data_IF_043493111825
#
_entry.id   IF_043493111825
#
_cell.length_a   1.000
_cell.length_b   1.000
_cell.length_c   1.000
_cell.angle_alpha   90.00
_cell.angle_beta   90.00
_cell.angle_gamma   90.00
#
_symmetry.space_group_name_H-M   'P 1'
#
loop_
_entity.id
_entity.type
_entity.pdbx_description
1 polymer ?
#
# COMPACT_ATOMS: atom_id res chain seq x y z
N UNK A 1 11.38 -4.04 -8.27
CA UNK A 1 11.10 -5.05 -6.91
C UNK A 1 10.30 -5.08 -5.90
N UNK A 2 10.42 -4.03 -5.22
CA UNK A 2 9.39 -4.35 -3.73
C UNK A 2 8.30 -4.09 -4.19
N UNK A 3 7.28 -3.27 -5.33
CA UNK A 3 6.40 -3.64 -6.17
C UNK A 3 5.88 -5.09 -6.52
N UNK A 4 6.75 -5.72 -6.92
CA UNK A 4 6.68 -6.70 -7.87
C UNK A 4 6.52 -8.07 -6.59
N UNK A 5 6.81 -7.78 -5.66
CA UNK A 5 6.45 -8.99 -4.20
C UNK A 5 7.29 -9.21 -3.97
N UNK A 6 8.65 -8.42 -4.14
CA UNK A 6 9.78 -8.63 -3.20
C UNK A 6 9.90 -8.58 -1.78
N UNK A 7 10.37 -9.10 -0.74
CA UNK A 7 10.53 -8.31 0.81
C UNK A 7 12.37 -7.50 0.66
N UNK A 8 12.12 -6.15 1.89
CA UNK A 8 12.62 -5.87 1.83
C UNK A 8 14.38 -6.83 2.01
N UNK A 9 14.43 -7.85 2.73
CA UNK A 9 15.59 -8.18 3.53
C UNK A 9 16.02 -9.08 1.87
N UNK A 10 15.46 -9.83 0.68
CA UNK A 10 15.97 -10.15 -0.40
C UNK A 10 15.86 -9.01 -1.68
N UNK A 11 15.41 -7.64 -1.39
CA UNK A 11 16.16 -6.74 -1.96
C UNK A 11 17.35 -6.10 -1.32
N UNK A 12 17.87 -6.12 -0.34
CA UNK A 12 19.06 -6.27 0.49
C UNK A 12 19.89 -7.42 0.03
N UNK A 13 19.49 -8.55 -0.03
CA UNK A 13 20.54 -9.50 -0.52
C UNK A 13 21.04 -9.64 -1.99
N UNK A 14 19.84 -8.44 -2.92
CA UNK A 14 20.17 -8.99 -4.25
C UNK A 14 21.30 -7.64 -4.23
N UNK A 15 21.19 -6.37 -3.51
CA UNK A 15 22.05 -5.32 -3.97
C UNK A 15 23.13 -5.88 -3.14
N UNK A 16 23.46 -6.85 -2.23
CA UNK A 16 24.52 -6.83 -1.83
C UNK A 16 25.57 -7.72 -2.80
N UNK A 17 25.09 -8.68 -4.04
CA UNK A 17 24.93 -9.89 -4.57
C UNK A 17 25.57 -8.99 -5.89
N UNK A 18 24.95 -8.19 -5.88
CA UNK A 18 24.95 -7.23 -7.38
C UNK A 18 26.37 -5.83 -7.07
N UNK A 19 26.57 -6.28 -6.05
CA UNK A 19 27.81 -5.22 -5.65
C UNK A 19 27.95 -3.71 -5.77
N UNK A 20 26.07 -3.17 -5.65
CA UNK A 20 25.42 -2.03 -6.01
C UNK A 20 25.97 -1.28 -4.48
N UNK A 21 27.28 -0.59 -4.62
CA UNK A 21 27.56 0.34 -3.19
C UNK A 21 26.61 0.89 -2.65
N UNK A 22 26.56 0.96 -0.57
CA UNK A 22 25.51 1.32 -0.07
C UNK A 22 25.98 3.36 0.20
N UNK A 23 24.89 3.91 0.35
CA UNK A 23 24.95 5.23 0.69
C UNK A 23 25.84 5.72 1.63
N UNK A 24 26.56 4.77 2.47
CA UNK A 24 27.86 5.12 2.83
C UNK A 24 28.76 4.10 2.76
N UNK A 25 28.70 3.57 1.78
CA UNK A 25 30.11 3.20 0.96
C UNK A 25 30.27 1.47 1.38
N UNK A 26 29.42 1.00 2.59
CA UNK A 26 29.98 -0.40 2.47
C UNK A 26 29.28 -1.59 1.61
N UNK A 27 29.93 -2.17 1.48
CA UNK A 27 29.68 -3.58 0.57
C UNK A 27 27.95 -4.05 1.07
N UNK A 28 27.86 -4.85 2.06
CA UNK A 28 26.22 -5.08 2.80
C UNK A 28 25.51 -4.35 2.84
N UNK A 29 24.16 -4.45 2.20
CA UNK A 29 23.27 -3.76 2.02
C UNK A 29 22.49 -4.51 3.57
N UNK A 30 21.61 -3.38 4.43
CA UNK A 30 21.10 -3.98 5.38
C UNK A 30 20.09 -3.50 5.02
N UNK A 31 18.67 -4.66 5.53
CA UNK A 31 17.31 -4.22 5.80
C UNK A 31 17.06 -2.93 6.40
N UNK A 32 17.59 -2.70 7.51
CA UNK A 32 17.25 -1.10 7.83
C UNK A 32 17.36 -0.13 7.04
N UNK A 33 18.68 0.27 6.00
CA UNK A 33 18.80 1.20 4.89
C UNK A 33 17.73 0.53 3.52
N UNK A 34 17.33 -0.01 3.23
CA UNK A 34 16.42 -0.10 2.09
C UNK A 34 15.30 0.06 2.77
N UNK A 35 14.37 -0.31 3.63
CA UNK A 35 13.65 0.15 4.37
C UNK A 35 13.73 1.57 4.81
N UNK A 36 14.11 2.75 5.01
CA UNK A 36 14.77 3.66 5.05
C UNK A 36 15.12 4.69 3.62
N UNK A 37 15.13 3.97 2.98
CA UNK A 37 15.17 4.16 1.08
C UNK A 37 13.51 4.43 0.98
N UNK A 38 13.06 2.76 1.00
CA UNK A 38 11.58 3.22 0.41
C UNK A 38 10.76 4.23 1.51
N UNK A 39 10.69 4.58 2.67
CA UNK A 39 10.06 5.52 3.47
C UNK A 39 10.30 6.74 3.60
N UNK A 40 11.29 7.53 2.40
CA UNK A 40 11.49 8.44 3.06
C UNK A 40 11.21 9.89 1.81
N UNK A 41 10.76 10.58 2.51
CA UNK A 41 9.79 11.30 1.27
C UNK A 41 10.21 11.95 0.68
N UNK A 42 11.78 12.60 0.54
CA UNK A 42 13.04 13.05 0.33
C UNK A 42 13.06 12.39 -1.76
N UNK A 43 12.27 11.26 -1.78
CA UNK A 43 12.60 10.59 -3.17
C UNK A 43 11.78 10.99 -3.97
N UNK A 44 10.35 11.52 -3.53
CA UNK A 44 9.36 11.71 -4.30
C UNK A 44 9.42 13.41 -4.37
N UNK A 45 10.22 14.23 -3.68
CA UNK A 45 10.38 15.72 -4.39
C UNK A 45 10.40 16.30 -2.51
N UNK A 46 9.22 15.73 -1.50
CA UNK A 46 8.89 16.33 -0.32
C UNK A 46 10.25 16.46 0.74
N UNK A 47 10.17 17.17 2.15
CA UNK A 47 10.70 17.42 2.67
C UNK A 47 10.11 17.41 4.04
N UNK A 48 9.97 16.69 5.45
CA UNK A 48 9.93 16.54 6.65
C UNK A 48 10.53 17.48 7.22
N UNK A 49 10.58 18.79 7.84
CA UNK A 49 11.61 19.00 9.21
C UNK A 49 11.27 18.87 10.64
N UNK A 50 11.88 18.90 11.03
CA UNK A 50 11.93 18.95 12.90
C UNK A 50 11.78 17.20 13.00
N UNK A 51 12.03 16.23 12.13
CA UNK A 51 12.18 14.81 12.33
C UNK A 51 12.53 14.74 13.69
N UNK A 52 14.02 15.39 14.56
CA UNK A 52 14.46 14.65 15.12
C UNK A 52 14.72 16.40 16.33
N UNK A 53 14.84 16.06 17.23
CA UNK A 53 15.06 17.30 17.88
C UNK A 53 16.28 16.98 19.41
N UNK A 54 17.18 18.06 19.39
CA UNK A 54 17.69 17.72 20.68
C UNK A 54 17.18 18.27 22.36
N UNK A 55 17.39 17.03 22.60
CA UNK A 55 16.71 17.00 24.02
C UNK A 55 16.80 18.03 25.08
N UNK A 56 18.49 18.19 25.10
CA UNK A 56 18.58 19.42 26.08
C UNK A 56 19.95 19.95 25.33
N UNK A 57 20.61 21.00 26.00
CA UNK A 57 22.00 21.77 25.44
C UNK A 57 22.90 21.22 25.94
N UNK A 58 22.93 20.88 27.52
CA UNK A 58 23.94 19.31 28.03
C UNK A 58 24.35 18.17 27.40
N UNK A 59 23.28 17.36 27.87
CA UNK A 59 23.53 16.28 26.79
C UNK A 59 23.79 15.86 25.64
N UNK A 60 23.51 17.21 24.68
CA UNK A 60 23.23 17.47 23.27
C UNK A 60 22.82 16.01 22.75
N UNK A 61 21.79 15.10 23.15
CA UNK A 61 21.23 13.86 23.24
C UNK A 61 20.13 14.25 21.83
N UNK A 62 20.08 13.82 20.55
CA UNK A 62 19.09 13.74 19.34
C UNK A 62 17.95 12.73 20.18
N UNK A 63 16.36 13.21 19.82
CA UNK A 63 15.59 12.31 20.45
C UNK A 63 14.58 12.39 18.66
N UNK A 64 13.70 11.39 18.05
CA UNK A 64 13.18 11.51 17.47
C UNK A 64 11.84 12.42 17.72
N UNK A 65 11.37 13.67 17.03
CA UNK A 65 10.41 13.80 17.06
C UNK A 65 8.86 13.20 17.03
N UNK A 66 8.06 12.78 17.60
CA UNK A 66 6.97 11.95 17.77
C UNK A 66 5.87 12.80 17.78
N UNK A 67 5.80 14.14 17.55
CA UNK A 67 4.78 14.91 18.15
C UNK A 67 5.24 16.35 19.34
N UNK A 68 6.31 16.16 19.99
CA UNK A 68 6.20 16.61 20.87
C UNK A 68 6.91 18.01 20.55
N UNK A 69 7.16 18.39 19.15
CA UNK A 69 7.62 19.43 18.72
C UNK A 69 6.73 19.15 17.22
N UNK A 70 6.77 20.64 16.76
CA UNK A 70 5.78 21.48 15.60
C UNK A 70 6.47 20.56 14.60
N UNK A 71 6.46 19.84 13.33
CA UNK A 71 6.57 19.24 12.16
C UNK A 71 6.17 20.07 11.49
N UNK A 72 6.89 20.45 10.52
CA UNK A 72 6.68 20.63 8.75
C UNK A 72 6.56 20.18 7.71
N UNK A 73 5.65 19.76 6.76
CA UNK A 73 5.42 18.81 5.57
C UNK A 73 5.95 19.77 4.59
N UNK A 74 6.75 20.18 3.94
CA UNK A 74 7.12 21.07 2.53
C UNK A 74 7.21 19.98 1.26
N UNK A 75 6.08 20.37 0.32
CA UNK A 75 5.75 19.44 -0.28
C UNK A 75 6.95 19.93 -1.53
N UNK A 76 7.27 19.41 -2.48
CA UNK A 76 8.01 19.84 -4.02
C UNK A 76 9.04 20.79 -3.53
N UNK A 77 9.58 20.46 -2.32
CA UNK A 77 11.08 21.23 -2.31
C UNK A 77 12.15 20.74 -3.07
N UNK A 78 12.27 19.86 -3.78
CA UNK A 78 13.31 19.81 -4.98
C UNK A 78 12.49 19.27 -5.59
N UNK A 79 13.60 18.95 -6.86
CA UNK A 79 13.53 17.89 -8.07
C UNK A 79 13.19 16.04 -7.71
N UNK A 80 12.18 15.45 -7.68
CA UNK A 80 11.31 14.60 -7.37
C UNK A 80 12.55 13.26 -8.18
N UNK A 81 13.11 12.19 -7.20
CA UNK A 81 13.84 11.63 -7.90
C UNK A 81 13.09 10.47 -8.88
N UNK A 82 11.62 9.89 -7.85
CA UNK A 82 10.93 9.16 -8.38
C UNK A 82 9.51 9.74 -8.36
N UNK A 83 8.69 9.35 -9.28
CA UNK A 83 7.06 9.91 -9.27
C UNK A 83 6.73 9.84 -8.39
N UNK A 84 5.84 11.09 -7.31
CA UNK A 84 5.11 10.85 -6.21
C UNK A 84 3.99 9.61 -6.64
N UNK A 85 3.17 8.94 -7.42
CA UNK A 85 2.45 8.06 -7.56
C UNK A 85 2.92 6.81 -7.01
N UNK A 86 4.13 6.44 -7.75
CA UNK A 86 5.41 5.11 -7.56
C UNK A 86 5.50 5.15 -6.36
N UNK A 87 5.53 6.18 -5.93
CA UNK A 87 6.60 6.25 -3.82
C UNK A 87 4.98 6.00 -3.32
N UNK A 88 3.93 6.79 -3.53
CA UNK A 88 2.44 6.58 -2.94
C UNK A 88 2.29 5.07 -2.84
N UNK A 89 2.24 4.56 -4.15
CA UNK A 89 1.91 3.14 -4.14
C UNK A 89 2.78 1.95 -3.29
N UNK A 90 4.41 2.42 -3.03
CA UNK A 90 5.49 1.96 -2.60
C UNK A 90 4.84 1.89 -0.96
N UNK A 91 4.11 3.04 -0.23
CA UNK A 91 3.72 3.20 1.10
C UNK A 91 2.30 2.82 1.04
N UNK A 92 1.43 2.48 0.46
CA UNK A 92 0.46 2.03 0.25
C UNK A 92 1.04 0.16 0.54
N UNK A 93 1.80 -0.45 -0.34
CA UNK A 93 2.01 -1.71 -0.45
C UNK A 93 2.94 -2.22 0.92
N UNK A 94 3.46 -0.99 1.39
CA UNK A 94 3.83 -1.23 2.71
C UNK A 94 2.95 -1.54 4.08
N UNK A 95 1.74 -0.64 3.74
CA UNK A 95 0.82 -0.59 4.70
C UNK A 95 0.70 -1.69 5.07
N UNK A 96 -0.09 -2.10 3.80
CA UNK A 96 -0.81 -3.27 3.31
C UNK A 96 -0.05 -4.82 3.88
N UNK A 97 1.08 -4.83 3.38
CA UNK A 97 2.12 -5.92 4.11
C UNK A 97 2.18 -6.02 5.59
N UNK A 98 2.07 -4.62 6.29
CA UNK A 98 1.99 -4.53 7.90
C UNK A 98 1.18 -4.58 8.52
N UNK A 99 0.01 -4.53 7.93
CA UNK A 99 -1.69 -5.16 8.66
C UNK A 99 -1.97 -6.12 8.20
N UNK A 100 -1.80 -6.93 7.30
CA UNK A 100 -1.86 -8.25 7.38
C UNK A 100 -0.68 -9.16 8.32
N UNK A 101 0.47 -8.59 9.16
CA UNK A 101 1.39 -9.10 9.96
C UNK A 101 0.75 -9.47 11.57
N UNK A 102 -0.43 -8.53 11.42
CA UNK A 102 -1.01 -8.29 12.64
C UNK A 102 -1.96 -9.64 13.44
N UNK A 103 -2.20 -10.50 12.77
CA UNK A 103 -3.04 -11.82 13.15
C UNK A 103 -1.82 -12.60 14.14
N UNK A 104 -1.45 -11.94 15.26
CA UNK A 104 -0.86 -12.74 16.70
C UNK A 104 -2.15 -13.61 16.61
N UNK A 105 -1.82 -14.78 16.92
CA UNK A 105 -2.63 -15.40 17.50
C UNK A 105 -1.84 -16.17 18.46
N UNK A 106 -1.93 -15.69 20.02
CA UNK A 106 -1.03 -16.31 20.87
C UNK A 106 -0.74 -17.78 20.60
N UNK A 107 0.15 -18.01 20.97
CA UNK A 107 0.85 -19.52 21.00
C UNK A 107 0.63 -20.40 19.84
N UNK A 108 1.31 -19.54 18.27
CA UNK A 108 1.39 -20.28 17.22
C UNK A 108 3.06 -20.20 17.29
N UNK A 109 3.22 -21.54 17.55
CA UNK A 109 4.66 -22.20 17.68
C UNK A 109 6.07 -21.51 15.70
N UNK A 110 4.86 -21.08 14.72
CA UNK A 110 5.75 -20.73 13.55
C UNK A 110 5.88 -19.51 12.83
N UNK A 111 5.95 -18.66 13.94
CA UNK A 111 5.71 -17.01 13.70
C UNK A 111 6.89 -16.79 12.46
N UNK A 112 7.69 -17.83 12.24
CA UNK A 112 9.03 -17.36 11.09
C UNK A 112 8.33 -18.01 9.92
N UNK A 113 8.20 -17.58 8.74
CA UNK A 113 7.45 -17.14 7.71
C UNK A 113 5.97 -17.75 7.07
N UNK A 114 5.22 -17.39 7.58
CA UNK A 114 3.73 -16.94 7.83
C UNK A 114 3.32 -15.86 6.57
N UNK A 115 4.06 -14.92 6.66
CA UNK A 115 3.87 -14.16 5.39
C UNK A 115 5.35 -14.05 4.50
N UNK A 116 5.28 -14.83 4.02
CA UNK A 116 6.80 -14.42 2.91
C UNK A 116 5.76 -14.02 1.60
N UNK A 117 5.92 -12.72 0.91
CA UNK A 117 5.64 -11.77 0.10
C UNK A 117 6.11 -12.57 -1.82
N UNK A 118 7.01 -13.83 -1.43
CA UNK A 118 7.32 -14.05 -2.51
C UNK A 118 6.36 -14.84 -3.20
N UNK A 119 5.47 -15.38 -3.00
CA UNK A 119 4.35 -16.05 -3.42
C UNK A 119 2.92 -15.26 -3.57
N UNK A 120 2.55 -15.47 -4.39
CA UNK A 120 1.33 -14.01 -4.53
C UNK A 120 -0.13 -15.25 -3.87
N UNK A 121 -0.52 -16.40 -4.07
CA UNK A 121 -0.80 -17.32 -3.06
C UNK A 121 -0.45 -17.06 -1.41
N UNK A 122 0.04 -16.88 -1.04
CA UNK A 122 0.50 -16.61 0.27
C UNK A 122 -0.41 -16.03 0.83
N UNK A 123 -0.63 -14.84 0.15
CA UNK A 123 -1.48 -13.30 0.48
C UNK A 123 -3.33 -13.66 -0.02
N UNK A 124 -3.22 -14.19 -1.13
CA UNK A 124 -4.60 -14.39 -1.84
C UNK A 124 -5.54 -15.32 -1.18
N UNK A 125 -4.84 -16.31 -0.70
CA UNK A 125 -5.14 -17.82 -0.55
C UNK A 125 -5.47 -17.64 0.81
N UNK A 126 -6.92 -17.81 0.94
CA UNK A 126 -7.78 -17.90 2.47
C UNK A 126 -8.97 -19.08 2.61
N UNK A 127 -8.67 -19.63 3.73
CA UNK A 127 -9.65 -21.32 4.29
C UNK A 127 -11.23 -20.48 4.35
N UNK A 128 -12.11 -20.78 3.42
CA UNK A 128 -13.71 -20.92 3.62
C UNK A 128 -14.47 -21.65 4.78
N UNK A 129 -13.75 -22.01 5.70
CA UNK A 129 -14.20 -22.43 6.77
C UNK A 129 -13.57 -21.46 8.15
N UNK A 130 -12.79 -21.41 8.23
CA UNK A 130 -12.03 -20.34 9.19
C UNK A 130 -11.35 -18.96 8.90
N UNK A 131 -11.43 -18.59 7.31
CA UNK A 131 -11.25 -17.02 7.12
C UNK A 131 -9.89 -16.78 7.35
N UNK A 132 -8.78 -18.54 7.38
CA UNK A 132 -7.39 -17.74 8.10
C UNK A 132 -6.59 -18.00 6.29
N UNK A 133 -5.50 -17.22 6.31
CA UNK A 133 -4.68 -17.99 4.87
C UNK A 133 -4.27 -19.09 4.83
N UNK A 134 -3.50 -19.63 3.97
CA UNK A 134 -3.36 -20.69 3.52
C UNK A 134 -1.70 -20.71 3.82
N UNK A 135 -0.87 -21.95 4.17
CA UNK A 135 0.88 -21.85 4.21
C UNK A 135 1.33 -22.91 3.40
N UNK A 136 2.00 -22.47 2.55
CA UNK A 136 3.33 -23.16 1.41
C UNK A 136 3.99 -24.07 1.93
N UNK A 137 3.53 -25.74 1.74
CA UNK A 137 4.11 -26.58 3.07
C UNK A 137 4.94 -27.27 1.74
N UNK A 138 5.96 -28.32 2.09
CA UNK A 138 6.47 -29.15 0.91
C UNK A 138 6.13 -30.49 2.32
N UNK A 139 5.51 -31.78 1.11
CA UNK A 139 5.07 -32.75 1.23
C UNK A 139 6.28 -33.82 0.70
N UNK A 140 6.75 -34.86 1.83
CA UNK A 140 7.38 -35.72 1.09
C UNK A 140 6.25 -36.72 1.02
N UNK A 141 5.93 -37.33 0.08
CA UNK A 141 5.47 -39.21 -0.22
C UNK A 141 6.25 -39.91 0.14
N UNK A 142 5.05 -41.01 0.07
CA UNK A 142 6.01 -42.32 0.59
C UNK A 142 7.19 -42.82 -0.54
N UNK A 143 6.74 -42.06 -1.44
CA UNK A 143 8.61 -42.72 -2.51
C UNK A 143 9.07 -41.84 -2.56
N UNK A 144 9.58 -40.72 -1.64
CA UNK A 144 10.57 -40.07 -1.25
C UNK A 144 10.05 -38.40 -2.40
N UNK A 145 9.81 -38.92 -2.98
CA UNK A 145 9.10 -37.05 -4.17
C UNK A 145 8.37 -36.01 -3.10
N UNK A 146 9.47 -35.03 -3.72
CA UNK A 146 8.61 -34.13 -2.93
C UNK A 146 7.21 -32.84 -3.59
N UNK A 147 6.23 -32.98 -3.05
CA UNK A 147 5.60 -32.31 -3.84
C UNK A 147 5.10 -30.87 -2.53
N UNK A 148 4.71 -29.95 -3.48
CA UNK A 148 4.36 -28.62 -2.70
C UNK A 148 2.76 -28.42 -2.72
N UNK A 149 2.27 -28.31 -1.32
CA UNK A 149 0.72 -28.29 -0.66
C UNK A 149 0.49 -26.85 0.15
N UNK A 150 -0.22 -26.41 -0.62
CA UNK A 150 -0.96 -25.42 1.07
C UNK A 150 -2.09 -26.37 1.71
N UNK A 151 -2.12 -24.98 2.45
CA UNK A 151 -2.70 -25.63 4.10
C UNK A 151 -2.98 -24.46 4.89
N UNK A 152 -4.05 -24.85 5.14
CA UNK A 152 -4.86 -23.83 6.27
C UNK A 152 -4.11 -23.70 7.31
N UNK A 153 -3.36 -22.66 7.61
CA UNK A 153 -2.35 -22.15 8.84
C UNK A 153 -3.21 -22.85 10.40
N UNK A 154 -4.65 -22.34 10.78
CA UNK A 154 -5.21 -23.65 11.66
C UNK A 154 -5.09 -24.50 11.82
N UNK A 155 -5.09 -25.37 10.81
CA UNK A 155 -5.17 -26.53 10.55
C UNK A 155 -3.82 -27.22 10.89
N UNK A 156 -2.84 -26.57 10.38
CA UNK A 156 -0.95 -26.40 10.97
C UNK A 156 -1.16 -26.43 11.88
N UNK A 157 -1.16 -25.61 12.46
CA UNK A 157 -0.84 -24.69 13.83
C UNK A 157 -1.54 -26.21 15.07
N UNK A 158 -2.98 -26.35 14.99
CA UNK A 158 -4.04 -26.39 16.11
C UNK A 158 -4.61 -27.87 15.38
N UNK A 159 -4.47 -28.55 14.51
CA UNK A 159 -5.14 -29.79 13.91
C UNK A 159 -6.39 -29.02 13.51
N UNK A 160 -7.18 -30.17 13.90
CA UNK A 160 -8.83 -29.75 13.64
C UNK A 160 -9.76 -28.71 15.06
N UNK A 161 -8.62 -28.42 16.02
CA UNK A 161 -9.48 -27.58 16.76
C UNK A 161 -10.52 -26.46 16.34
N UNK A 162 -9.49 -26.34 15.13
CA UNK A 162 -10.27 -24.35 14.66
C UNK A 162 -10.68 -25.15 13.60
N UNK A 163 -10.97 -25.64 12.51
CA UNK A 163 -10.69 -25.44 11.63
C UNK A 163 -10.91 -27.45 11.20
N UNK A 164 -11.90 -27.30 10.50
CA UNK A 164 -12.44 -28.98 10.75
C UNK A 164 -11.98 -29.77 9.15
N UNK A 165 -12.76 -28.94 7.78
CA UNK A 165 -12.67 -29.61 7.05
C UNK A 165 -11.72 -28.71 5.81
N UNK A 166 -10.95 -27.91 6.19
CA UNK A 166 -9.97 -27.32 5.31
C UNK A 166 -9.38 -28.46 4.16
N UNK A 167 -9.00 -28.48 3.30
CA UNK A 167 -8.39 -29.35 2.47
C UNK A 167 -7.01 -28.45 2.38
N UNK A 168 -6.15 -29.74 2.03
CA UNK A 168 -4.78 -29.66 1.39
C UNK A 168 -4.87 -29.94 0.25
N UNK A 169 -4.34 -28.75 -0.69
CA UNK A 169 -4.26 -28.66 -2.15
C UNK A 169 -3.02 -28.42 -2.60
N UNK A 170 -2.50 -29.39 -3.80
CA UNK A 170 -1.11 -29.17 -4.56
C UNK A 170 -1.34 -27.87 -5.05
N UNK A 171 0.36 -27.41 -5.52
CA UNK A 171 0.44 -26.03 -5.75
C UNK A 171 -0.08 -25.96 -7.66
N UNK A 172 0.11 -27.25 -8.13
CA UNK A 172 0.12 -26.70 -9.50
C UNK A 172 -1.34 -27.36 -9.95
N UNK A 173 -2.16 -28.23 -9.22
CA UNK A 173 -3.36 -27.80 -9.50
C UNK A 173 -4.36 -26.91 -8.99
N UNK A 174 -3.98 -26.08 -8.11
CA UNK A 174 -4.52 -24.84 -7.51
C UNK A 174 -3.94 -23.92 -8.63
N UNK A 175 -3.05 -23.93 -9.14
CA UNK A 175 -2.24 -22.45 -10.17
C UNK A 175 -3.18 -23.13 -11.31
N UNK A 176 -3.22 -24.10 -11.89
CA UNK A 176 -3.91 -24.80 -12.98
C UNK A 176 -5.59 -24.00 -12.98
N UNK A 177 -6.23 -24.66 -11.81
CA UNK A 177 -7.56 -24.15 -11.72
C UNK A 177 -7.50 -22.35 -11.94
N UNK A 178 -6.65 -21.68 -11.09
CA UNK A 178 -6.81 -20.11 -11.41
C UNK A 178 -6.11 -19.70 -12.27
N UNK A 179 -5.67 -20.13 -13.10
CA UNK A 179 -5.27 -19.68 -14.71
C UNK A 179 -6.70 -20.09 -15.86
N UNK A 180 -7.27 -21.07 -15.25
CA UNK A 180 -8.99 -21.49 -15.85
C UNK A 180 -9.41 -20.33 -15.78
N UNK A 181 -9.82 -20.24 -13.95
CA UNK A 181 -10.91 -19.09 -13.78
C UNK A 181 -10.75 -18.04 -14.13
N UNK A 182 -9.27 -17.65 -14.56
CA UNK A 182 -8.65 -15.96 -15.17
C UNK A 182 -9.04 -16.42 -16.59
N UNK A 183 -8.45 -16.88 -17.68
CA UNK A 183 -8.98 -16.82 -19.28
C UNK A 183 -10.26 -17.11 -19.20
N UNK A 184 -10.75 -18.24 -18.81
CA UNK A 184 -12.48 -18.16 -18.82
C UNK A 184 -13.69 -16.90 -18.54
N UNK A 185 -12.96 -16.16 -17.58
CA UNK A 185 -13.82 -15.56 -17.55
C UNK A 185 -12.98 -13.59 -17.53
N UNK A 186 -12.03 -13.61 -18.69
CA UNK A 186 -11.10 -12.37 -18.97
C UNK A 186 -12.31 -11.13 -19.69
N UNK A 187 -13.04 -11.82 -20.36
CA UNK A 187 -14.18 -11.08 -20.66
C UNK A 187 -15.37 -10.77 -20.02
N UNK A 188 -15.49 -11.00 -18.99
CA UNK A 188 -16.88 -10.67 -17.57
C UNK A 188 -15.72 -9.81 -17.13
N UNK A 189 -14.62 -10.47 -16.62
CA UNK A 189 -13.35 -9.12 -16.09
C UNK A 189 -13.31 -7.74 -16.73
N UNK A 190 -13.13 -7.79 -18.19
CA UNK A 190 -13.21 -6.47 -18.70
C UNK A 190 -14.32 -5.77 -17.96
N UNK A 191 -15.79 -6.49 -18.90
CA UNK A 191 -17.23 -5.70 -18.14
C UNK A 191 -17.15 -5.15 -17.23
N UNK A 192 -17.03 -5.92 -16.10
CA UNK A 192 -16.77 -5.22 -14.78
C UNK A 192 -16.20 -4.08 -14.52
N UNK A 193 -14.88 -4.07 -15.04
CA UNK A 193 -13.56 -3.32 -14.92
C UNK A 193 -13.98 -1.61 -15.50
N UNK A 194 -14.31 -1.94 -16.77
CA UNK A 194 -15.63 -0.84 -17.44
C UNK A 194 -16.16 -0.62 -16.76
N UNK A 195 -17.29 -1.20 -16.11
CA UNK A 195 -18.59 -0.55 -15.63
C UNK A 195 -17.55 0.30 -14.14
N UNK A 196 -17.30 -0.29 -13.46
CA UNK A 196 -16.00 0.56 -12.72
C UNK A 196 -15.05 1.15 -12.93
N UNK A 197 -14.67 1.73 -14.01
CA UNK A 197 -13.53 3.05 -14.50
C UNK A 197 -15.43 3.82 -14.56
N UNK A 198 -16.37 3.12 -15.65
CA UNK A 198 -17.07 4.45 -15.95
C UNK A 198 -17.48 5.22 -14.37
N UNK A 199 -17.85 4.27 -13.21
CA UNK A 199 -18.73 4.73 -11.97
C UNK A 199 -17.69 5.30 -11.62
N UNK A 200 -16.35 5.10 -11.25
CA UNK A 200 -15.07 5.80 -10.53
C UNK A 200 -15.12 7.60 -11.59
N UNK A 201 -15.00 7.52 -13.26
CA UNK A 201 -15.09 8.26 -13.80
C UNK A 201 -16.60 9.12 -13.60
N UNK A 202 -17.58 9.13 -12.99
CA UNK A 202 -18.40 9.36 -12.89
C UNK A 202 -18.78 10.16 -11.33
N UNK A 203 -17.63 9.38 -10.54
CA UNK A 203 -17.88 9.97 -9.04
C UNK A 203 -16.79 11.09 -8.95
N UNK A 204 -15.64 11.34 -10.35
CA UNK A 204 -14.73 12.03 -9.98
C UNK A 204 -15.17 13.64 -10.94
N UNK A 205 -15.78 12.63 -11.45
CA UNK A 205 -16.40 13.94 -12.29
C UNK A 205 -17.07 15.12 -11.69
N UNK A 206 -16.80 14.93 -10.55
CA UNK A 206 -17.69 16.30 -10.17
C UNK A 206 -16.39 17.66 -10.07
N UNK A 207 -16.83 18.14 -10.88
CA UNK A 207 -16.33 19.53 -11.26
C UNK A 207 -15.97 20.33 -9.84
N UNK A 208 -16.82 20.54 -8.80
CA UNK A 208 -16.55 20.87 -7.82
C UNK A 208 -15.61 20.74 -7.05
N UNK A 209 -14.72 19.84 -6.98
CA UNK A 209 -13.58 19.41 -6.31
C UNK A 209 -12.50 20.32 -6.56
N UNK A 210 -12.15 20.71 -7.97
CA UNK A 210 -10.72 21.48 -8.82
C UNK A 210 -11.28 23.02 -8.15
N UNK A 211 -12.61 23.46 -8.55
CA UNK A 211 -13.09 24.79 -8.15
C UNK A 211 -12.66 24.95 -6.65
N UNK A 212 -13.28 23.93 -5.79
CA UNK A 212 -13.16 24.38 -4.29
C UNK A 212 -11.56 24.23 -4.01
N UNK A 213 -10.59 23.58 -4.13
CA UNK A 213 -9.20 24.13 -4.21
C UNK A 213 -8.59 25.09 -4.48
N UNK A 214 -8.93 25.63 -5.67
CA UNK A 214 -8.55 27.08 -6.19
C UNK A 214 -9.24 28.32 -5.20
N UNK A 215 -10.34 27.43 -4.85
CA UNK A 215 -11.12 28.89 -4.18
C UNK A 215 -10.35 28.91 -2.75
N UNK A 216 -10.23 27.72 -2.14
CA UNK A 216 -9.56 27.97 -0.75
C UNK A 216 -7.89 28.42 -0.85
N UNK A 217 -7.07 28.16 -2.05
CA UNK A 217 -5.68 29.20 -2.17
C UNK A 217 -5.60 30.56 -2.30
N UNK A 218 -6.92 30.98 -2.69
CA UNK A 218 -7.24 31.89 -3.16
C UNK A 218 -7.59 32.53 -1.41
N UNK A 219 -8.53 32.18 -1.04
CA UNK A 219 -8.90 32.57 0.57
C UNK A 219 -7.10 32.80 0.72
N UNK A 220 -6.75 31.68 0.97
CA UNK A 220 -5.40 31.65 2.11
C UNK A 220 -4.32 32.69 1.20
N UNK A 221 -4.31 32.96 0.25
CA UNK A 221 -3.73 33.73 -0.41
C UNK A 221 -4.33 35.33 0.07
N UNK A 222 -5.47 35.43 0.23
CA UNK A 222 -5.61 37.13 0.45
C UNK A 222 -5.56 36.90 2.48
N UNK A 223 -5.64 35.90 3.04
CA UNK A 223 -5.53 36.28 4.47
C UNK A 223 -4.13 36.52 4.69
N UNK A 224 -3.05 36.14 3.81
CA UNK A 224 -1.43 36.12 3.97
C UNK A 224 -1.33 37.53 3.62
N UNK A 225 -1.93 38.45 2.86
CA UNK A 225 -1.79 39.64 2.74
C UNK A 225 -2.94 40.70 3.46
N UNK A 226 -3.71 39.96 3.81
CA UNK A 226 -4.44 40.55 4.96
C UNK A 226 -3.50 40.71 6.41
N UNK A 227 -2.36 39.20 6.43
CA UNK A 227 -1.65 39.33 7.76
C UNK A 227 -0.37 40.14 7.69
N UNK A 228 0.04 40.41 6.46
CA UNK A 228 1.26 41.19 6.23
C UNK A 228 0.77 42.67 6.51
N UNK A 229 -0.18 43.11 5.83
CA UNK A 229 -1.06 44.40 6.22
C UNK A 229 -0.94 44.75 7.81
N UNK A 230 -1.65 43.73 8.36
CA UNK A 230 -1.74 44.22 10.30
C UNK A 230 -0.20 44.06 10.38
N UNK A 231 0.62 43.41 10.23
CA UNK A 231 2.20 43.40 10.99
C UNK A 231 2.59 44.46 10.65
N UNK A 232 2.09 45.18 9.47
CA UNK A 232 2.90 47.02 8.90
C UNK A 232 1.97 48.12 10.03
N UNK A 233 0.59 47.73 10.39
CA UNK A 233 0.05 48.45 10.80
C UNK A 233 0.94 48.35 12.28
N UNK A 234 0.70 47.51 13.17
CA UNK A 234 0.95 47.08 14.85
C UNK A 234 2.57 47.67 14.49
N UNK A 235 3.50 47.53 13.26
CA UNK A 235 4.53 48.28 13.76
C UNK A 235 4.79 49.87 13.52
N UNK A 236 4.04 50.14 13.19
CA UNK A 236 3.51 51.77 12.63
C UNK A 236 2.91 52.27 13.87
N UNK A 237 1.87 51.55 14.54
CA UNK A 237 1.03 52.63 15.83
C UNK A 237 0.84 51.45 16.90
N UNK A 238 1.91 51.63 17.85
CA UNK A 238 2.32 50.80 18.93
C UNK A 238 0.70 50.78 20.26
N UNK A 239 0.34 52.25 20.09
CA UNK A 239 -0.98 52.48 21.33
C UNK A 239 -2.49 51.05 20.93
N UNK A 240 -2.55 50.80 19.34
CA UNK A 240 -3.81 49.53 19.74
C UNK A 240 -3.21 48.59 18.72
N UNK A 241 -1.87 48.15 19.06
CA UNK A 241 -1.16 46.97 19.18
C UNK A 241 -2.17 45.31 19.49
N UNK A 242 -2.68 45.72 20.66
CA UNK A 242 -3.27 44.70 21.70
C UNK A 242 -4.37 44.31 20.65
N UNK A 243 -5.03 45.26 20.44
CA UNK A 243 -6.16 45.09 19.33
C UNK A 243 -6.18 44.22 18.30
N UNK A 244 -4.77 44.90 17.16
CA UNK A 244 -4.37 44.16 16.46
C UNK A 244 -3.91 42.95 15.97
N UNK A 245 -3.00 42.37 17.73
CA UNK A 245 -2.64 41.29 17.57
C UNK A 245 -3.91 39.82 17.74
N UNK A 246 -4.97 40.35 18.24
CA UNK A 246 -6.35 39.57 18.42
C UNK A 246 -6.65 39.54 17.28
N UNK A 247 -7.05 40.09 16.18
CA UNK A 247 -6.90 39.95 14.43
C UNK A 247 -6.21 39.19 14.02
N UNK A 248 -4.81 39.50 14.07
CA UNK A 248 -3.86 39.04 14.02
C UNK A 248 -3.82 36.75 14.78
N UNK A 249 -4.41 36.70 15.32
CA UNK A 249 -4.56 35.48 16.12
C UNK A 249 -5.98 34.56 15.11
N UNK A 250 -7.07 35.48 15.28
CA UNK A 250 -7.78 34.79 14.18
C UNK A 250 -7.57 34.75 12.68
N UNK A 251 -7.07 35.34 12.10
CA UNK A 251 -6.16 34.81 10.91
C UNK A 251 -5.06 33.63 10.69
N UNK A 252 -4.50 33.99 11.20
CA UNK A 252 -4.05 32.68 11.42
C UNK A 252 -4.51 31.15 11.98
N UNK A 253 -6.05 31.29 12.93
CA UNK A 253 -6.57 30.30 12.97
C UNK A 253 -6.97 29.93 11.63
N UNK A 254 -7.69 31.15 11.37
CA UNK A 254 -8.47 30.58 10.10
C UNK A 254 -7.76 30.17 9.04
N UNK A 255 -6.76 30.69 8.79
CA UNK A 255 -5.45 30.54 7.48
C UNK A 255 -5.23 28.28 8.15
N UNK A 256 -5.13 28.53 9.56
CA UNK A 256 -4.62 27.15 9.61
C UNK A 256 -5.44 25.87 9.39
N UNK A 257 -7.07 26.54 9.46
CA UNK A 257 -8.31 25.61 9.22
C UNK A 257 -8.60 25.41 7.90
N UNK A 258 -8.15 26.56 6.95
CA UNK A 258 -8.41 26.14 5.39
C UNK A 258 -7.06 25.99 4.91
N UNK A 259 -5.68 25.49 5.65
CA UNK A 259 -4.39 24.46 4.99
C UNK A 259 -4.78 23.06 5.41
N UNK A 260 -5.36 22.93 6.86
CA UNK A 260 -6.27 21.58 6.94
C UNK A 260 -7.07 20.69 5.69
N UNK A 261 -8.36 21.94 5.29
CA UNK A 261 -9.02 21.53 4.68
C UNK A 261 -8.31 21.33 3.22
N UNK A 262 -7.64 22.21 2.85
CA UNK A 262 -6.48 21.99 1.45
C UNK A 262 -5.85 20.56 1.43
N UNK A 263 -5.62 20.40 2.82
CA UNK A 263 -4.68 19.38 2.48
C UNK A 263 -4.98 17.64 2.32
N UNK A 264 -6.72 17.97 2.78
CA UNK A 264 -7.67 16.87 3.11
C UNK A 264 -8.55 16.56 1.01
N UNK A 265 -8.45 17.66 0.64
CA UNK A 265 -8.68 17.84 -0.49
C UNK A 265 -7.90 17.18 -1.62
N UNK A 266 -6.53 17.58 -1.51
CA UNK A 266 -5.41 17.13 -1.91
C UNK A 266 -5.13 15.81 -2.24
N UNK A 267 -5.43 15.62 -0.43
CA UNK A 267 -4.83 13.95 -0.47
C UNK A 267 -6.27 12.72 -1.25
N UNK A 268 -7.43 12.92 -1.29
CA UNK A 268 -8.38 12.74 -1.68
C UNK A 268 -8.27 12.82 -2.89
N UNK A 269 -7.60 13.87 -3.68
CA UNK A 269 -7.29 13.62 -5.25
C UNK A 269 -6.31 12.94 -5.20
N UNK A 270 -5.27 13.08 -5.21
CA UNK A 270 -3.78 12.17 -5.47
C UNK A 270 -4.45 10.77 -5.05
N UNK A 271 -5.48 10.14 -4.16
CA UNK A 271 -5.62 8.58 -3.73
C UNK A 271 -6.43 8.09 -5.28
N UNK A 272 -7.56 9.19 -5.44
CA UNK A 272 -8.49 8.83 -6.79
C UNK A 272 -7.50 8.76 -8.03
N UNK A 273 -6.09 9.71 -8.25
CA UNK A 273 -5.52 9.56 -9.30
C UNK A 273 -4.81 8.43 -9.61
N UNK A 274 -4.43 8.14 -8.48
CA UNK A 274 -3.57 6.05 -8.25
C UNK A 274 -4.75 5.46 -8.33
N UNK A 275 -5.94 5.65 -8.11
CA UNK A 275 -7.09 4.17 -8.17
C UNK A 275 -6.99 4.76 -9.95
N UNK A 276 -7.14 5.39 -10.32
CA UNK A 276 -7.35 5.34 -12.19
C UNK A 276 -6.10 4.84 -12.38
N UNK A 277 -5.01 5.50 -12.26
CA UNK A 277 -3.76 4.88 -13.28
C UNK A 277 -3.85 3.27 -12.54
N UNK A 278 -3.80 2.54 -11.39
CA UNK A 278 -4.21 1.36 -11.37
C UNK A 278 -5.33 0.25 -11.95
N UNK A 279 -6.10 1.02 -12.38
CA UNK A 279 -7.28 0.42 -13.12
C UNK A 279 -7.16 0.48 -14.29
N UNK A 280 -6.01 1.56 -14.97
CA UNK A 280 -6.16 1.27 -16.17
C UNK A 280 -4.68 0.54 -16.37
N UNK A 281 -3.36 0.28 -15.70
CA UNK A 281 -3.00 -1.06 -15.45
C UNK A 281 -3.54 -2.32 -15.79
N UNK A 282 -4.34 -2.77 -15.03
CA UNK A 282 -5.22 -3.88 -14.62
C UNK A 282 -6.06 -4.05 -16.33
N UNK A 283 -6.42 -3.03 -16.57
CA UNK A 283 -6.98 -3.26 -18.26
C UNK A 283 -6.06 -3.36 -18.99
N UNK A 284 -4.70 -2.94 -19.09
CA UNK A 284 -4.10 -3.26 -19.98
C UNK A 284 -3.20 -4.89 -19.70
N UNK A 285 -3.26 -5.16 -18.77
CA UNK A 285 -2.70 -6.50 -18.43
C UNK A 285 -3.79 -7.42 -18.91
N UNK A 286 -5.05 -7.35 -18.57
CA UNK A 286 -6.63 -8.02 -18.99
C UNK A 286 -6.27 -8.15 -20.58
N UNK A 287 -6.08 -7.53 -21.29
CA UNK A 287 -6.39 -6.96 -22.81
C UNK A 287 -4.69 -7.77 -23.24
N UNK A 288 -4.24 -7.45 -22.91
CA UNK A 288 -2.82 -8.69 -22.99
C UNK A 288 -3.03 -9.96 -23.05
N UNK A 289 -4.02 -10.45 -21.84
CA UNK A 289 -4.26 -11.98 -21.69
C UNK A 289 -5.20 -12.50 -22.53
N UNK A 290 -6.06 -11.66 -23.50
CA UNK A 290 -7.21 -12.06 -24.42
C UNK A 290 -6.05 -12.80 -25.39
N UNK A 291 -4.97 -12.87 -26.13
CA UNK A 291 -4.45 -12.92 -26.92
C UNK A 291 -3.55 -14.19 -26.65
N UNK A 292 -3.15 -14.71 -25.52
CA UNK A 292 -1.78 -15.51 -25.08
C UNK A 292 -2.01 -16.54 -24.23
N UNK A 293 -1.98 -17.71 -24.38
CA UNK A 293 -1.91 -18.71 -23.24
C UNK A 293 -1.37 -18.01 -22.04
N UNK A 294 -1.88 -17.99 -20.60
CA UNK A 294 -1.60 -17.25 -19.62
C UNK A 294 -0.68 -18.56 -19.30
N UNK A 295 0.74 -18.85 -18.43
CA UNK A 295 0.63 -19.87 -17.74
C UNK A 295 0.63 -18.69 -16.26
N UNK A 296 0.77 -19.34 -15.08
CA UNK A 296 0.71 -18.71 -13.76
C UNK A 296 1.19 -18.00 -13.71
N UNK A 297 1.53 -16.76 -13.35
CA UNK A 297 2.45 -15.40 -13.03
C UNK A 297 1.97 -14.89 -11.63
N UNK A 298 3.13 -14.95 -10.35
CA UNK A 298 2.62 -14.34 -9.65
C UNK A 298 2.15 -12.78 -9.46
N UNK A 299 3.06 -11.60 -10.22
CA UNK A 299 3.03 -10.36 -10.32
C UNK A 299 1.46 -10.26 -10.81
N UNK A 300 1.08 -10.93 -12.04
CA UNK A 300 -0.32 -10.70 -12.78
C UNK A 300 -1.34 -11.63 -12.01
N UNK A 301 -1.42 -12.41 -10.98
CA UNK A 301 -2.23 -13.18 -10.62
C UNK A 301 -2.24 -11.99 -9.37
N UNK A 302 -1.75 -10.97 -8.37
CA UNK A 302 -1.77 -10.39 -7.31
C UNK A 302 -2.21 -9.09 -8.11
N UNK A 303 -2.21 -8.35 -9.59
CA UNK A 303 -3.01 -7.44 -9.96
C UNK A 303 -4.52 -7.63 -10.09
N UNK A 304 -4.93 -8.77 -9.99
CA UNK A 304 -6.00 -9.38 -10.46
C UNK A 304 -6.92 -10.17 -9.78
N UNK A 305 -6.48 -10.30 -9.12
CA UNK A 305 -7.42 -11.24 -7.33
C UNK A 305 -7.24 -10.49 -6.54
N UNK A 306 -8.33 -10.76 -6.02
CA UNK A 306 -8.36 -9.95 -4.34
C UNK A 306 -8.06 -10.76 -3.72
N UNK A 307 -8.76 -12.19 -3.40
CA UNK A 307 -8.65 -12.98 -2.77
C UNK A 307 -8.93 -14.63 -3.62
N UNK A 308 -8.74 -15.52 -3.12
CA UNK A 308 -9.12 -16.90 -3.27
C UNK A 308 -9.68 -17.85 -2.08
N UNK A 309 -11.14 -18.32 -2.24
CA UNK A 309 -11.38 -19.10 -0.92
C UNK A 309 -11.30 -20.27 -1.47
N UNK A 310 -10.67 -21.02 -0.69
CA UNK A 310 -10.65 -22.57 -0.39
C UNK A 310 -12.17 -23.09 0.17
N UNK A 311 -13.43 -23.61 -0.57
CA UNK A 311 -14.28 -23.99 -0.18
C UNK A 311 -14.21 -25.39 0.06
N UNK A 312 -13.54 -26.28 -0.96
CA UNK A 312 -13.33 -27.99 -0.72
C UNK A 312 -12.17 -28.30 -1.26
N UNK A 313 -12.53 -29.77 -1.68
CA UNK A 313 -11.25 -30.38 -2.24
C UNK A 313 -11.46 -30.14 -3.62
N UNK A 314 -12.35 -29.80 -4.05
CA UNK A 314 -12.82 -30.07 -5.60
C UNK A 314 -13.51 -28.42 -5.93
N UNK A 315 -13.18 -27.43 -4.94
CA UNK A 315 -13.79 -26.02 -5.31
C UNK A 315 -13.63 -25.34 -4.45
N UNK A 316 -12.42 -24.21 -5.73
CA UNK A 316 -11.88 -22.82 -5.02
C UNK A 316 -13.57 -21.83 -5.72
N UNK A 317 -13.19 -20.90 -4.87
CA UNK A 317 -13.93 -19.49 -5.33
C UNK A 317 -13.42 -18.20 -5.65
N UNK A 318 -12.98 -18.14 -6.72
CA UNK A 318 -11.86 -16.77 -7.00
C UNK A 318 -12.95 -15.54 -6.89
N UNK A 319 -12.29 -14.31 -6.07
CA UNK A 319 -12.56 -13.27 -6.54
C UNK A 319 -11.23 -11.89 -7.15
N UNK A 320 -12.17 -11.88 -7.55
CA UNK A 320 -11.33 -10.86 -8.49
C UNK A 320 -11.47 -9.12 -8.07
N UNK A 321 -10.24 -8.35 -8.81
CA UNK A 321 -9.92 -6.89 -8.35
C UNK A 321 -11.67 -6.42 -8.65
N UNK A 322 -12.51 -5.35 -8.22
CA UNK A 322 -13.71 -5.28 -8.36
C UNK A 322 -15.30 -5.80 -8.27
N UNK A 323 -14.29 -7.16 -7.05
CA UNK A 323 -15.65 -8.13 -6.33
C UNK A 323 -16.35 -8.97 -7.20
N UNK A 324 -15.75 -9.28 -8.40
CA UNK A 324 -16.22 -10.32 -9.59
C UNK A 324 -15.73 -11.94 -9.06
N UNK A 325 -16.75 -12.49 -8.67
CA UNK A 325 -16.60 -13.68 -8.42
C UNK A 325 -16.78 -15.20 -9.12
N UNK A 326 -15.73 -15.71 -9.32
CA UNK A 326 -15.77 -17.12 -10.18
C UNK A 326 -16.15 -18.10 -9.11
N UNK A 327 -16.40 -19.22 -9.23
CA UNK A 327 -16.50 -20.84 -8.80
C UNK A 327 -15.48 -21.65 -9.68
N UNK A 328 -14.38 -22.25 -9.25
CA UNK A 328 -13.84 -22.88 -10.05
C UNK A 328 -13.45 -24.41 -9.58
N UNK A 329 -13.51 -25.42 -10.61
CA UNK A 329 -13.58 -26.88 -9.57
C UNK A 329 -11.47 -27.05 -10.05
N UNK A 330 -10.83 -27.57 -8.92
CA UNK A 330 -9.68 -28.39 -8.72
C UNK A 330 -9.93 -29.73 -9.36
N UNK A 331 -9.43 -29.57 -10.29
CA UNK A 331 -9.61 -31.09 -11.50
C UNK A 331 -8.09 -31.63 -10.86
N UNK A 332 -7.78 -32.44 -9.92
CA UNK A 332 -6.86 -33.41 -10.47
C UNK A 332 -6.82 -34.44 -11.31
N UNK A 333 -5.77 -34.28 -12.53
CA UNK A 333 -5.23 -35.03 -13.04
C UNK A 333 -5.01 -36.29 -12.63
#
# INVERSE_FOLDING_TARGET
KYLEGESVRTIAKYLTANQIATPTGKEVWHYGTVKSILSNEKYKGDALINKTYVVDCISKKVKRNNGERAQYYVENNHPAIISPEKFNRVQEEMARRTSKKKVKQIGTKTELGKYSSKYALSELLICGECHTPYRRCTWTTTDGKKKIMWRCINRLDYGKKYCHHSPSVEESVLQNAIVQAVQNNIGKCSEVLEKLKQHIKMGLSGEQTEDKTIDIQIEIARLDKEYVDLLNQITADIENAEALESQLEEIIIKKHSLQNELQIYENSNSKQANTKTRLDEIFQIIEGLKNHPMEFNDVIIRQIIDCIIVESKEKIKVVFVGGYEVEQRLCSD
#
